data_IF_420292536860
#
_entry.id   IF_420292536860
#
_cell.length_a   1.000
_cell.length_b   1.000
_cell.length_c   1.000
_cell.angle_alpha   90.00
_cell.angle_beta   90.00
_cell.angle_gamma   90.00
#
_symmetry.space_group_name_H-M   'P 1'
#
loop_
_entity.id
_entity.type
_entity.pdbx_description
1 polymer ?
#
# COMPACT_ATOMS: atom_id res chain seq x y z
N UNK A 1 43.11 -69.40 6.65
CA UNK A 1 42.42 -68.07 6.80
C UNK A 1 43.69 -66.83 6.83
N UNK A 2 43.53 -66.41 5.21
CA UNK A 2 44.18 -65.30 4.62
C UNK A 2 44.65 -64.06 5.11
N UNK A 3 45.69 -63.57 5.63
CA UNK A 3 45.85 -61.95 5.32
C UNK A 3 45.04 -60.86 4.61
N UNK A 4 44.44 -61.49 3.79
CA UNK A 4 43.09 -60.77 2.71
C UNK A 4 41.86 -60.78 3.66
N UNK A 5 41.46 -61.97 4.32
CA UNK A 5 40.20 -61.75 5.19
C UNK A 5 40.46 -61.22 6.69
N UNK A 6 41.75 -61.33 6.92
CA UNK A 6 41.83 -60.19 8.17
C UNK A 6 41.76 -58.70 7.58
N UNK A 7 42.50 -58.48 6.65
CA UNK A 7 42.13 -56.79 6.23
C UNK A 7 40.54 -56.63 6.20
N UNK A 8 40.04 -57.53 5.13
CA UNK A 8 38.16 -57.10 4.85
C UNK A 8 37.72 -56.78 6.49
N UNK A 9 38.07 -57.86 6.99
CA UNK A 9 37.52 -57.46 8.38
C UNK A 9 37.64 -56.46 9.19
N UNK A 10 39.20 -56.20 9.34
CA UNK A 10 39.20 -55.02 10.07
C UNK A 10 38.49 -53.47 8.93
N UNK A 11 38.81 -53.64 7.69
CA UNK A 11 38.20 -52.72 7.37
C UNK A 11 36.61 -52.13 7.46
N UNK A 12 35.76 -53.61 7.63
CA UNK A 12 34.55 -53.64 8.00
C UNK A 12 34.17 -53.15 9.40
N UNK A 13 34.85 -53.27 10.13
CA UNK A 13 34.72 -53.19 11.18
C UNK A 13 35.01 -51.87 11.52
N UNK A 14 36.13 -51.12 11.31
CA UNK A 14 36.19 -49.42 11.30
C UNK A 14 35.43 -49.04 10.19
N UNK A 15 34.73 -49.87 9.41
CA UNK A 15 33.73 -48.65 8.33
C UNK A 15 32.29 -48.45 9.29
N UNK A 16 31.79 -49.88 10.17
CA UNK A 16 30.40 -49.77 10.46
C UNK A 16 30.85 -48.76 11.96
N UNK A 17 31.93 -48.91 12.67
CA UNK A 17 31.99 -48.18 13.89
C UNK A 17 31.90 -46.61 13.28
N UNK A 18 32.78 -46.01 11.90
CA UNK A 18 32.46 -44.49 11.55
C UNK A 18 30.59 -44.42 11.55
N UNK A 19 30.49 -45.39 10.33
CA UNK A 19 29.02 -45.36 10.59
C UNK A 19 27.92 -45.42 11.24
N UNK A 20 28.20 -45.80 12.75
CA UNK A 20 27.20 -45.96 13.79
C UNK A 20 27.54 -44.55 14.52
N UNK A 21 29.15 -43.95 14.75
CA UNK A 21 29.21 -43.35 15.25
C UNK A 21 28.74 -41.90 14.30
N UNK A 22 28.79 -41.92 12.83
CA UNK A 22 27.96 -40.54 11.90
C UNK A 22 26.93 -40.86 12.59
N UNK A 23 25.81 -41.79 12.11
CA UNK A 23 24.11 -41.75 12.53
C UNK A 23 24.19 -41.46 13.50
N UNK A 24 24.87 -41.60 14.98
CA UNK A 24 24.45 -41.48 16.28
C UNK A 24 24.34 -40.03 16.18
N UNK A 25 24.89 -39.15 15.68
CA UNK A 25 26.03 -37.84 15.70
C UNK A 25 24.63 -36.99 15.44
N UNK A 26 24.14 -37.50 14.02
CA UNK A 26 22.74 -36.84 13.06
C UNK A 26 22.05 -37.00 13.84
N UNK A 27 21.48 -38.22 14.52
CA UNK A 27 20.39 -38.87 15.57
C UNK A 27 20.29 -37.25 16.66
N UNK A 28 21.52 -36.93 17.13
CA UNK A 28 21.80 -36.46 18.11
C UNK A 28 21.67 -35.15 17.99
N UNK A 29 22.39 -34.66 16.62
CA UNK A 29 22.21 -33.24 16.04
C UNK A 29 20.83 -33.00 15.91
N UNK A 30 20.09 -33.87 15.51
CA UNK A 30 18.31 -33.84 14.82
C UNK A 30 17.40 -33.50 16.16
N UNK A 31 18.00 -34.59 17.44
CA UNK A 31 17.36 -34.10 18.60
C UNK A 31 17.73 -33.12 19.54
N UNK A 32 18.42 -32.35 19.37
CA UNK A 32 19.19 -31.19 20.01
C UNK A 32 18.27 -30.06 18.83
N UNK A 33 18.52 -30.06 17.71
CA UNK A 33 17.84 -28.75 16.96
C UNK A 33 16.16 -29.24 17.30
N UNK A 34 15.75 -30.18 16.91
CA UNK A 34 14.06 -30.78 18.14
C UNK A 34 13.83 -29.88 18.99
N UNK A 35 14.94 -30.16 20.23
CA UNK A 35 14.87 -29.46 21.44
C UNK A 35 14.95 -27.95 21.52
N UNK A 36 15.80 -27.52 20.86
CA UNK A 36 15.57 -26.13 20.80
C UNK A 36 14.64 -25.50 19.89
N UNK A 37 14.32 -25.91 19.15
CA UNK A 37 12.94 -25.46 18.18
C UNK A 37 11.81 -25.56 18.78
N UNK A 38 11.71 -26.73 19.48
CA UNK A 38 10.74 -26.76 20.81
C UNK A 38 11.05 -25.95 22.04
N UNK A 39 11.98 -25.49 21.93
CA UNK A 39 11.96 -24.32 23.28
C UNK A 39 11.39 -22.55 22.50
N UNK A 40 11.35 -22.92 21.35
CA UNK A 40 11.03 -21.47 20.98
C UNK A 40 9.41 -21.17 21.09
N UNK A 41 9.31 -20.16 21.57
CA UNK A 41 8.22 -20.03 21.75
C UNK A 41 7.44 -19.28 20.66
N UNK A 42 5.84 -19.55 20.10
CA UNK A 42 5.04 -19.46 18.94
C UNK A 42 5.31 -17.76 18.93
N UNK A 43 5.24 -17.11 18.07
CA UNK A 43 5.92 -15.27 17.73
C UNK A 43 5.12 -15.70 15.75
N UNK A 44 4.91 -14.62 15.52
CA UNK A 44 4.40 -14.05 14.56
C UNK A 44 6.09 -13.27 13.89
N UNK A 45 5.72 -14.25 12.48
CA UNK A 45 7.25 -13.93 11.80
C UNK A 45 7.33 -12.65 11.06
N UNK A 46 5.97 -12.03 9.73
CA UNK A 46 5.79 -10.80 9.84
C UNK A 46 3.90 -10.43 9.50
N UNK A 47 3.93 -9.50 9.19
CA UNK A 47 2.48 -9.38 9.07
C UNK A 47 2.50 -8.30 7.64
N UNK A 48 1.69 -8.63 6.71
CA UNK A 48 1.65 -7.68 5.34
C UNK A 48 0.29 -7.44 4.43
N UNK A 49 0.16 -6.87 3.87
CA UNK A 49 -1.12 -7.08 3.04
C UNK A 49 -0.93 -7.75 1.98
N UNK A 50 -2.17 -7.92 1.43
CA UNK A 50 -1.87 -9.07 -0.01
C UNK A 50 -0.94 -7.69 -0.99
N UNK A 51 -0.05 -8.12 -1.67
CA UNK A 51 0.82 -7.94 -3.13
C UNK A 51 2.55 -7.42 -1.91
N UNK A 52 2.53 -7.57 -0.93
CA UNK A 52 3.82 -7.52 0.29
C UNK A 52 3.86 -6.23 1.19
N UNK A 53 2.71 -5.54 0.81
CA UNK A 53 2.98 -3.77 1.52
C UNK A 53 2.84 -4.12 2.43
N UNK A 54 3.17 -3.46 3.49
CA UNK A 54 3.50 -3.31 4.99
C UNK A 54 2.66 -2.37 5.52
N UNK A 55 2.26 -1.14 4.21
CA UNK A 55 1.52 -0.17 4.82
C UNK A 55 0.07 -0.52 3.42
N UNK A 56 -1.16 0.35 4.20
CA UNK A 56 -2.35 0.22 3.07
C UNK A 56 -2.60 0.82 2.19
N UNK A 57 -2.31 0.72 0.88
CA UNK A 57 -3.16 1.98 0.14
C UNK A 57 -4.18 2.00 -0.40
N UNK A 58 -5.00 1.26 -0.24
CA UNK A 58 -5.97 1.29 -0.14
C UNK A 58 -7.40 1.36 0.21
N UNK A 59 -8.56 1.70 1.06
CA UNK A 59 -9.75 0.82 1.58
C UNK A 59 -10.35 -0.05 0.99
N UNK A 60 -10.39 -0.40 0.04
CA UNK A 60 -10.99 -1.27 -0.55
C UNK A 60 -10.83 -3.26 -0.59
N UNK A 61 -11.71 -3.38 0.25
CA UNK A 61 -12.09 -4.66 0.80
C UNK A 61 -10.48 -5.22 1.11
N UNK A 62 -9.77 -4.70 1.57
CA UNK A 62 -8.12 -5.02 2.24
C UNK A 62 -8.15 -6.38 2.58
N UNK A 63 -7.08 -7.72 2.18
CA UNK A 63 -6.75 -8.63 2.79
C UNK A 63 -5.29 -8.30 3.49
N UNK A 64 -5.33 -8.95 5.13
CA UNK A 64 -3.94 -9.07 5.59
C UNK A 64 -3.67 -10.46 5.94
N UNK A 65 -1.96 -10.02 5.81
CA UNK A 65 -1.53 -11.88 6.22
C UNK A 65 -0.98 -11.69 7.43
N UNK A 66 -0.77 -12.63 7.92
CA UNK A 66 0.08 -13.08 9.14
C UNK A 66 0.77 -14.17 8.93
N UNK A 67 1.80 -14.21 9.27
CA UNK A 67 2.89 -15.56 9.12
C UNK A 67 3.58 -15.69 10.39
N UNK A 68 3.15 -17.43 11.10
CA UNK A 68 3.42 -17.23 12.27
C UNK A 68 4.46 -18.35 12.01
N UNK A 69 5.87 -18.50 13.08
CA UNK A 69 7.11 -19.23 12.94
C UNK A 69 6.27 -20.85 13.19
N UNK A 70 5.40 -20.73 13.52
CA UNK A 70 4.98 -22.35 13.71
C UNK A 70 3.74 -22.91 13.49
N UNK A 71 3.04 -23.78 13.52
CA UNK A 71 1.74 -24.43 13.75
C UNK A 71 1.00 -23.69 14.77
N UNK A 72 0.16 -22.87 14.40
CA UNK A 72 -1.04 -22.55 15.72
C UNK A 72 -2.12 -22.96 15.83
N UNK A 73 -2.91 -23.20 17.19
CA UNK A 73 -4.12 -24.08 17.37
C UNK A 73 -4.66 -22.84 16.65
N UNK A 74 -5.53 -23.01 15.30
CA UNK A 74 -6.38 -21.72 14.39
C UNK A 74 -7.38 -21.18 15.42
N UNK A 75 -8.27 -21.65 16.37
CA UNK A 75 -9.32 -21.60 17.19
C UNK A 75 -9.15 -20.68 18.16
N UNK A 76 -8.14 -20.98 18.94
CA UNK A 76 -7.39 -19.85 19.85
C UNK A 76 -6.83 -18.87 19.04
N UNK A 77 -6.28 -18.47 17.79
CA UNK A 77 -6.25 -17.21 17.56
C UNK A 77 -7.16 -16.57 17.32
N UNK A 78 -8.01 -17.38 16.36
CA UNK A 78 -9.47 -16.82 16.33
C UNK A 78 -10.28 -15.95 16.93
N UNK A 79 -9.80 -16.63 18.24
CA UNK A 79 -10.81 -16.21 19.46
C UNK A 79 -10.24 -15.04 20.08
N UNK A 80 -8.78 -14.98 20.58
CA UNK A 80 -7.83 -14.06 20.53
C UNK A 80 -7.46 -12.82 19.42
N UNK A 81 -8.36 -12.97 18.54
CA UNK A 81 -7.95 -11.97 18.16
C UNK A 81 -8.74 -10.58 17.72
N UNK A 82 -8.45 -9.18 18.27
CA UNK A 82 -9.30 -8.29 18.32
C UNK A 82 -9.24 -7.09 17.17
N UNK A 83 -9.76 -6.36 16.92
CA UNK A 83 -9.93 -5.29 16.04
C UNK A 83 -10.23 -4.11 16.40
N UNK A 84 -9.76 -2.96 16.64
CA UNK A 84 -9.98 -1.53 16.79
C UNK A 84 -9.65 -0.63 16.35
N UNK A 85 -11.17 0.00 15.46
CA UNK A 85 -12.15 0.07 15.47
C UNK A 85 -13.05 -1.67 14.73
N UNK A 86 -13.94 -1.89 15.43
CA UNK A 86 -14.58 -2.97 15.27
C UNK A 86 -15.05 -2.82 13.79
N UNK A 87 -14.08 -4.00 13.18
CA UNK A 87 -14.60 -4.36 11.57
C UNK A 87 -14.79 -5.67 11.71
N UNK A 88 -16.26 -6.14 10.78
CA UNK A 88 -16.53 -7.19 10.32
C UNK A 88 -15.36 -8.24 9.28
N UNK A 89 -14.93 -9.06 9.47
CA UNK A 89 -13.80 -10.17 8.46
C UNK A 89 -14.35 -11.38 8.84
N UNK A 90 -13.54 -12.34 7.90
CA UNK A 90 -13.39 -13.60 7.42
C UNK A 90 -12.30 -14.17 7.84
N UNK A 91 -12.41 -15.12 8.54
CA UNK A 91 -10.09 -15.73 8.13
C UNK A 91 -10.33 -16.95 7.61
N UNK A 92 -9.05 -16.86 6.49
CA UNK A 92 -8.49 -18.37 6.61
C UNK A 92 -7.43 -18.79 6.59
N UNK A 93 -6.95 -19.65 6.55
CA UNK A 93 -5.72 -20.56 6.90
C UNK A 93 -5.12 -21.11 5.85
N UNK A 94 -4.00 -21.20 5.49
CA UNK A 94 -3.22 -21.82 4.97
C UNK A 94 -1.51 -21.94 5.59
N UNK A 95 -1.32 -23.11 5.69
CA UNK A 95 -0.25 -23.77 6.55
C UNK A 95 -0.16 -23.12 8.00
N UNK A 96 0.88 -22.16 8.12
CA UNK A 96 1.00 -21.44 9.13
C UNK A 96 0.85 -20.25 8.91
N UNK A 97 0.03 -19.84 8.05
CA UNK A 97 -0.52 -18.81 7.41
C UNK A 97 -1.84 -17.88 7.99
N UNK A 98 -2.46 -17.03 8.71
CA UNK A 98 -4.03 -16.72 8.70
C UNK A 98 -3.47 -15.34 7.90
N UNK A 99 -4.70 -15.35 7.02
CA UNK A 99 -5.56 -14.10 6.21
C UNK A 99 -6.98 -13.83 6.47
N UNK A 100 -6.95 -12.56 6.97
CA UNK A 100 -8.01 -11.62 7.49
C UNK A 100 -8.55 -10.80 6.25
N UNK A 101 -9.91 -10.85 6.01
CA UNK A 101 -10.30 -10.25 4.84
C UNK A 101 -11.63 -9.77 5.42
N UNK A 102 -11.04 -7.94 5.27
CA UNK A 102 -12.43 -7.30 5.65
C UNK A 102 -13.43 -7.85 4.52
N UNK A 103 -14.88 -7.70 5.28
CA UNK A 103 -16.04 -8.16 4.82
C UNK A 103 -16.82 -6.91 3.81
N UNK A 104 -16.59 -5.43 4.35
CA UNK A 104 -16.52 -4.40 4.39
C UNK A 104 -15.48 -2.98 4.02
N UNK A 105 -15.26 -2.04 3.53
CA UNK A 105 -14.22 -1.09 3.24
C UNK A 105 -14.09 -0.44 4.33
N UNK A 106 -12.62 -0.54 4.74
CA UNK A 106 -12.59 0.47 6.06
C UNK A 106 -12.55 1.88 6.01
N UNK A 107 -13.04 2.38 6.71
CA UNK A 107 -12.85 3.59 7.04
C UNK A 107 -12.13 4.08 6.61
N UNK A 108 -11.94 4.92 6.08
CA UNK A 108 -10.95 6.54 5.31
C UNK A 108 -9.91 7.15 6.36
N UNK A 109 -8.74 7.27 6.28
CA UNK A 109 -8.01 8.02 7.53
C UNK A 109 -8.09 7.68 8.91
N UNK A 110 -8.31 6.66 9.03
CA UNK A 110 -8.43 5.85 10.21
C UNK A 110 -7.54 4.92 10.65
N UNK A 111 -6.61 4.88 11.83
CA UNK A 111 -6.13 4.04 12.84
C UNK A 111 -6.75 2.87 13.18
N UNK A 112 -6.36 1.78 12.94
CA UNK A 112 -6.49 0.54 12.91
C UNK A 112 -5.47 -0.47 13.58
N UNK A 113 -6.10 -1.11 14.55
CA UNK A 113 -4.46 -1.45 15.63
C UNK A 113 -5.73 -2.93 16.21
N UNK A 114 -4.86 -4.22 15.36
CA UNK A 114 -5.11 -5.01 15.45
C UNK A 114 -4.07 -5.89 16.78
N UNK A 115 -4.47 -6.91 17.34
CA UNK A 115 -3.96 -7.69 18.92
C UNK A 115 -4.44 -9.11 18.66
N UNK A 116 -3.11 -9.82 18.67
CA UNK A 116 -3.89 -11.04 19.33
C UNK A 116 -3.08 -11.58 19.96
N UNK A 117 -4.47 -11.56 21.00
CA UNK A 117 -3.98 -11.89 23.03
C UNK A 117 -3.02 -13.06 23.17
N UNK A 118 -2.60 -13.10 25.10
CA UNK A 118 -2.04 -14.31 24.69
C UNK A 118 -2.49 -15.33 24.89
N UNK A 119 -3.93 -15.50 24.88
CA UNK A 119 -4.41 -16.78 24.72
C UNK A 119 -4.71 -17.66 23.70
N UNK A 120 -3.95 -16.82 22.56
CA UNK A 120 -3.54 -17.74 21.47
C UNK A 120 -2.51 -18.52 21.78
N UNK A 121 -2.60 -20.40 21.11
CA UNK A 121 -1.68 -21.14 21.15
C UNK A 121 -1.18 -21.70 20.04
N UNK A 122 -0.25 -22.89 20.04
CA UNK A 122 0.33 -23.33 19.33
C UNK A 122 -0.40 -24.81 19.29
N UNK A 123 -0.08 -25.92 18.58
CA UNK A 123 -0.53 -26.55 17.94
C UNK A 123 0.07 -28.05 19.96
N UNK A 124 0.65 -27.65 20.19
CA UNK A 124 1.13 -28.00 21.80
C UNK A 124 0.93 -27.54 22.59
N UNK A 125 -0.11 -26.17 22.97
CA UNK A 125 -0.84 -25.49 23.94
C UNK A 125 -0.04 -24.91 24.61
N UNK A 126 1.02 -24.53 23.62
CA UNK A 126 2.16 -23.15 24.34
C UNK A 126 1.74 -21.79 23.80
N UNK A 127 1.36 -20.72 24.64
CA UNK A 127 0.91 -19.48 24.22
C UNK A 127 1.97 -18.83 24.04
N UNK A 128 1.24 -17.81 22.61
CA UNK A 128 1.86 -16.66 22.12
C UNK A 128 2.79 -16.27 22.99
N UNK A 129 4.08 -15.53 22.17
CA UNK A 129 4.97 -14.69 23.23
C UNK A 129 6.23 -13.99 22.05
N UNK A 130 6.09 -12.41 21.79
CA UNK A 130 4.74 -11.42 22.54
C UNK A 130 3.19 -11.72 22.09
N UNK A 131 2.62 -11.54 22.71
CA UNK A 131 1.49 -10.72 21.81
C UNK A 131 1.67 -10.21 20.70
N UNK A 132 0.85 -10.03 19.88
CA UNK A 132 0.79 -9.30 18.87
C UNK A 132 0.15 -7.79 19.03
N UNK A 133 0.81 -6.86 18.45
CA UNK A 133 0.36 -5.01 18.55
C UNK A 133 0.84 -4.88 17.53
N UNK A 134 -0.53 -4.89 15.87
CA UNK A 134 -0.02 -4.30 15.09
C UNK A 134 -1.05 -2.82 14.75
N UNK A 135 -0.97 -1.77 14.14
CA UNK A 135 -1.01 -0.47 13.73
C UNK A 135 -0.67 -0.53 12.18
N UNK A 136 -1.88 0.03 12.02
CA UNK A 136 -2.19 0.37 10.47
C UNK A 136 -2.99 1.68 10.26
N UNK A 137 -2.51 2.84 9.42
CA UNK A 137 -3.65 4.11 8.90
C UNK A 137 -4.13 3.41 7.55
N UNK A 138 -5.45 3.32 7.21
CA UNK A 138 -5.91 3.60 5.93
C UNK A 138 -5.72 5.08 4.82
N UNK A 139 -5.37 5.08 3.99
CA UNK A 139 -5.60 6.36 2.82
C UNK A 139 -6.76 7.04 3.32
N UNK A 140 -6.51 8.26 3.22
CA UNK A 140 -7.78 9.51 3.42
C UNK A 140 -8.29 9.06 2.04
N UNK A 141 -9.83 9.07 2.01
CA UNK A 141 -10.34 9.24 0.85
C UNK A 141 -10.30 10.84 0.40
N UNK A 142 -10.42 10.96 -1.04
CA UNK A 142 -10.43 12.04 -1.35
C UNK A 142 -10.97 12.25 -2.70
N UNK A 143 -11.78 13.19 -3.46
CA UNK A 143 -12.09 13.79 -4.55
C UNK A 143 -11.75 15.33 -4.87
N UNK A 144 -11.19 15.77 -6.33
CA UNK A 144 -11.12 16.70 -6.21
C UNK A 144 -11.81 17.37 -7.45
N UNK A 145 -12.34 18.77 -7.24
CA UNK A 145 -13.78 19.15 -7.78
C UNK A 145 -12.99 21.02 -7.98
N UNK A 146 -13.54 21.36 -9.40
CA UNK A 146 -14.07 23.26 -9.50
C UNK A 146 -15.37 23.27 -8.48
N UNK A 147 -15.57 24.36 -8.15
CA UNK A 147 -16.06 25.69 -7.38
C UNK A 147 -16.36 26.92 -8.22
N UNK A 148 -17.57 27.29 -8.66
CA UNK A 148 -17.50 28.38 -9.39
C UNK A 148 -17.85 29.45 -8.75
N UNK A 149 -17.22 30.61 -8.81
CA UNK A 149 -17.76 31.65 -7.38
C UNK A 149 -17.81 32.63 -8.34
N UNK A 150 -18.07 32.94 -9.54
CA UNK A 150 -18.15 34.09 -10.25
C UNK A 150 -19.90 35.07 -9.84
N UNK A 151 -20.64 34.51 -9.27
CA UNK A 151 -21.89 35.37 -8.16
C UNK A 151 -21.20 36.50 -7.24
N UNK A 152 -19.77 35.75 -7.25
CA UNK A 152 -19.34 37.09 -5.20
C UNK A 152 -17.98 37.50 -5.44
N UNK A 153 -17.69 38.42 -6.83
CA UNK A 153 -16.10 38.26 -7.27
C UNK A 153 -15.42 37.59 -6.40
N UNK A 154 -15.33 36.84 -6.08
CA UNK A 154 -14.51 35.53 -5.43
C UNK A 154 -13.79 34.67 -7.06
N UNK A 155 -12.32 34.93 -6.71
CA UNK A 155 -11.77 33.77 -7.88
C UNK A 155 -12.05 32.17 -7.74
N UNK A 156 -12.51 31.38 -8.97
CA UNK A 156 -12.75 30.31 -8.82
C UNK A 156 -12.01 29.37 -8.13
N UNK A 157 -12.06 28.10 -7.60
CA UNK A 157 -11.80 27.64 -6.47
C UNK A 157 -11.33 25.93 -6.89
N UNK A 158 -10.34 25.57 -7.00
CA UNK A 158 -9.81 24.14 -6.98
C UNK A 158 -9.77 23.52 -5.93
N UNK A 159 -10.54 22.72 -5.57
CA UNK A 159 -10.51 21.71 -3.97
C UNK A 159 -10.67 20.83 -3.88
N UNK A 160 -9.83 20.00 -3.30
CA UNK A 160 -9.53 18.55 -2.82
C UNK A 160 -10.54 18.18 -1.54
N UNK A 161 -11.27 17.90 -1.51
CA UNK A 161 -11.99 17.29 -0.35
C UNK A 161 -11.88 15.99 0.23
N UNK A 162 -11.79 16.18 1.58
CA UNK A 162 -11.25 14.79 2.34
C UNK A 162 -12.69 14.58 3.13
N UNK A 163 -12.82 12.86 2.66
CA UNK A 163 -14.59 12.62 2.94
C UNK A 163 -14.04 12.34 4.13
N UNK A 164 -13.52 11.87 4.98
CA UNK A 164 -13.48 10.96 6.08
C UNK A 164 -12.67 11.94 6.98
N UNK A 165 -12.17 13.01 7.21
CA UNK A 165 -11.98 14.01 7.68
C UNK A 165 -13.08 15.30 7.81
N UNK A 166 -14.00 15.30 6.63
CA UNK A 166 -14.85 16.62 6.68
C UNK A 166 -14.22 17.57 6.29
N UNK A 167 -13.11 17.68 5.89
CA UNK A 167 -12.13 18.46 5.48
C UNK A 167 -11.88 19.28 4.14
N UNK A 168 -11.66 20.43 3.84
CA UNK A 168 -11.32 21.05 2.22
C UNK A 168 -10.05 21.47 2.58
N UNK A 169 -9.08 21.14 1.27
CA UNK A 169 -8.03 21.95 0.97
C UNK A 169 -8.08 22.67 -0.45
N UNK A 170 -7.96 24.10 -0.72
CA UNK A 170 -7.92 24.65 -1.80
C UNK A 170 -6.41 24.37 -2.67
N UNK A 171 -6.13 23.36 -3.61
CA UNK A 171 -5.23 23.16 -4.22
C UNK A 171 -4.80 24.31 -4.92
N UNK A 172 -5.82 25.18 -5.80
CA UNK A 172 -5.44 25.99 -6.67
C UNK A 172 -6.60 27.20 -6.83
N UNK A 173 -6.63 28.71 -7.09
CA UNK A 173 -7.81 29.77 -7.10
C UNK A 173 -7.10 30.52 -8.18
N UNK A 174 -8.10 31.02 -9.24
CA UNK A 174 -7.58 31.82 -10.19
C UNK A 174 -9.09 32.76 -10.90
N UNK A 175 -9.29 34.29 -11.85
CA UNK A 175 -10.59 34.35 -11.48
C UNK A 175 -11.60 33.53 -12.85
N UNK A 176 -11.01 32.76 -13.60
CA UNK A 176 -11.71 32.23 -14.32
C UNK A 176 -10.83 30.54 -15.67
N UNK A 177 -11.30 29.49 -14.46
CA UNK A 177 -10.43 28.51 -14.54
C UNK A 177 -11.54 27.56 -15.69
N UNK A 178 -10.90 27.20 -16.78
CA UNK A 178 -11.40 26.90 -17.86
C UNK A 178 -11.51 25.04 -17.92
N UNK A 179 -10.82 24.32 -16.83
CA UNK A 179 -11.14 22.95 -16.28
C UNK A 179 -9.57 22.76 -16.10
N UNK A 180 -9.36 21.67 -15.45
CA UNK A 180 -8.74 20.79 -14.72
C UNK A 180 -8.63 19.22 -14.54
N UNK A 181 -7.05 18.93 -14.46
CA UNK A 181 -6.89 17.63 -14.44
C UNK A 181 -5.72 17.13 -13.40
N UNK A 182 -5.54 15.98 -12.82
CA UNK A 182 -4.92 15.86 -11.76
C UNK A 182 -4.37 14.28 -11.96
N UNK A 183 -2.79 13.96 -11.29
CA UNK A 183 -2.69 12.61 -10.92
C UNK A 183 -2.17 12.82 -9.51
N UNK A 184 -1.29 11.68 -8.74
CA UNK A 184 -0.99 12.07 -7.51
C UNK A 184 0.26 12.59 -7.06
N UNK A 185 1.10 13.03 -8.26
CA UNK A 185 1.64 14.34 -8.22
C UNK A 185 1.64 15.97 -8.34
N UNK A 186 0.68 15.75 -9.25
CA UNK A 186 0.43 17.13 -9.92
C UNK A 186 -0.88 17.73 -10.49
N UNK A 187 -1.01 18.86 -10.08
CA UNK A 187 -2.82 19.12 -10.76
C UNK A 187 -2.52 20.49 -11.76
N UNK A 188 -2.69 19.87 -12.98
CA UNK A 188 -2.94 20.66 -14.28
C UNK A 188 -4.19 21.44 -14.28
N UNK A 189 -3.92 23.28 -14.30
CA UNK A 189 -4.69 23.94 -14.78
C UNK A 189 -5.19 24.57 -15.95
N UNK A 190 -6.16 24.59 -16.43
CA UNK A 190 -6.36 25.65 -17.83
C UNK A 190 -6.85 27.03 -17.21
N UNK A 191 -6.19 28.26 -17.41
CA UNK A 191 -6.96 29.05 -16.86
C UNK A 191 -7.35 29.92 -18.16
N UNK A 192 -7.77 30.95 -18.30
CA UNK A 192 -8.27 32.15 -19.18
C UNK A 192 -7.57 33.29 -18.63
N UNK A 193 -6.86 33.90 -19.45
CA UNK A 193 -5.93 35.48 -19.54
C UNK A 193 -6.79 36.25 -20.80
N UNK A 194 -6.44 37.67 -20.42
CA UNK A 194 -6.49 38.49 -21.49
C UNK A 194 -6.48 38.60 -22.76
N UNK A 195 -5.82 37.72 -23.33
CA UNK A 195 -5.42 37.52 -24.51
C UNK A 195 -5.63 36.04 -25.34
N UNK A 196 -6.01 34.90 -24.32
CA UNK A 196 -6.33 33.41 -24.66
C UNK A 196 -5.89 32.76 -23.45
N UNK A 197 -5.09 31.60 -23.06
CA UNK A 197 -5.40 30.86 -22.12
C UNK A 197 -4.11 30.30 -21.57
N UNK A 198 -3.84 29.61 -20.50
CA UNK A 198 -2.34 29.39 -19.99
C UNK A 198 -2.80 28.09 -19.42
N UNK A 199 -2.03 26.73 -18.99
CA UNK A 199 -1.51 26.09 -18.13
C UNK A 199 -0.43 26.74 -16.84
N UNK A 200 -1.31 25.86 -15.95
CA UNK A 200 -0.52 25.84 -14.59
C UNK A 200 -0.54 25.24 -14.04
N UNK A 201 0.71 23.81 -13.60
CA UNK A 201 1.26 23.31 -13.04
C UNK A 201 1.13 23.39 -11.71
N UNK A 202 0.67 22.76 -10.56
CA UNK A 202 0.91 22.39 -9.32
C UNK A 202 1.60 21.26 -8.77
N UNK A 203 2.88 21.53 -7.98
CA UNK A 203 3.41 20.07 -7.81
C UNK A 203 3.17 19.69 -5.77
N UNK A 204 2.52 18.81 -5.84
CA UNK A 204 1.94 18.92 -4.36
C UNK A 204 2.69 18.09 -3.50
N UNK A 205 4.07 17.81 -3.97
CA UNK A 205 5.25 17.53 -3.02
C UNK A 205 5.47 18.62 -2.71
N UNK A 206 5.93 19.69 -3.14
CA UNK A 206 6.51 20.95 -3.45
C UNK A 206 5.73 22.28 -2.33
N UNK A 207 4.73 21.46 -2.33
CA UNK A 207 3.15 22.89 -2.29
C UNK A 207 3.34 23.82 -2.73
N UNK A 208 4.28 23.65 -3.99
CA UNK A 208 4.43 25.33 -5.10
C UNK A 208 3.77 24.97 -6.17
N UNK A 209 3.99 26.28 -7.21
CA UNK A 209 2.92 26.23 -8.79
C UNK A 209 3.73 26.84 -9.33
N UNK A 210 4.08 26.18 -10.60
CA UNK A 210 4.63 26.09 -11.75
C UNK A 210 3.67 26.99 -12.59
N UNK A 211 4.25 28.25 -13.30
CA UNK A 211 3.09 28.68 -14.54
C UNK A 211 4.25 28.12 -15.55
N UNK A 212 3.85 27.09 -16.50
CA UNK A 212 3.97 26.99 -17.64
C UNK A 212 3.26 27.85 -18.68
N UNK A 213 3.88 28.76 -19.19
CA UNK A 213 3.87 29.66 -19.96
C UNK A 213 4.49 29.12 -21.50
N UNK A 214 3.51 28.19 -22.08
CA UNK A 214 3.36 27.26 -23.05
C UNK A 214 2.16 27.73 -24.67
N UNK A 215 2.65 28.77 -25.74
CA UNK A 215 2.32 29.36 -26.67
C UNK A 215 1.64 30.79 -26.72
N UNK A 216 2.05 31.38 -25.44
CA UNK A 216 1.65 33.04 -25.67
C UNK A 216 0.54 33.31 -25.87
N UNK A 217 0.38 34.93 -26.35
CA UNK A 217 -0.78 35.38 -26.37
C UNK A 217 -1.45 34.48 -27.79
N UNK A 218 -3.41 34.61 -27.62
CA UNK A 218 -4.39 33.83 -28.67
C UNK A 218 -4.15 32.59 -28.68
N UNK A 219 -3.67 31.79 -27.61
CA UNK A 219 -4.35 30.45 -27.67
C UNK A 219 -5.10 29.78 -26.42
N UNK A 220 -6.08 29.80 -27.29
CA UNK A 220 -7.17 28.69 -26.12
C UNK A 220 -7.04 27.30 -26.11
N UNK A 221 -7.03 26.75 -24.88
CA UNK A 221 -6.77 25.41 -24.34
C UNK A 221 -8.57 25.01 -24.16
N UNK A 222 -9.09 23.86 -25.00
CA UNK A 222 -10.10 23.18 -25.21
C UNK A 222 -10.38 22.54 -23.70
N UNK A 223 -9.86 21.59 -23.98
CA UNK A 223 -9.67 20.59 -22.60
C UNK A 223 -8.18 20.00 -22.64
N UNK A 224 -8.21 19.51 -20.97
CA UNK A 224 -6.99 19.28 -20.38
C UNK A 224 -6.63 17.57 -20.15
N UNK A 225 -5.71 16.97 -20.29
CA UNK A 225 -5.86 15.17 -19.48
C UNK A 225 -4.31 15.03 -19.40
N UNK A 226 -3.99 14.56 -18.37
CA UNK A 226 -2.18 13.94 -17.59
C UNK A 226 -3.30 12.63 -17.35
N UNK A 227 -1.82 12.06 -17.95
CA UNK A 227 -1.86 10.23 -17.60
C UNK A 227 -1.63 10.16 -15.73
N UNK A 228 -2.67 8.98 -15.25
CA UNK A 228 -2.09 8.62 -14.06
C UNK A 228 -1.07 8.04 -13.27
N UNK A 229 -0.46 7.80 -14.30
CA UNK A 229 1.23 7.20 -13.79
C UNK A 229 1.98 7.64 -14.95
N UNK A 230 1.67 8.66 -15.29
CA UNK A 230 3.32 8.95 -16.04
C UNK A 230 2.78 10.53 -15.96
N UNK A 231 4.15 11.45 -15.54
CA UNK A 231 3.87 12.41 -15.59
C UNK A 231 3.94 13.74 -17.17
N UNK A 232 2.80 13.41 -17.37
CA UNK A 232 2.43 13.64 -19.04
C UNK A 232 1.40 14.12 -18.90
N UNK A 233 1.05 15.17 -19.73
CA UNK A 233 -0.07 15.85 -20.05
C UNK A 233 -0.21 16.53 -22.00
N UNK A 234 -2.20 15.95 -22.07
CA UNK A 234 -2.20 15.97 -23.10
C UNK A 234 -3.03 17.45 -23.36
N UNK A 235 -3.24 18.13 -24.04
CA UNK A 235 -4.98 19.10 -24.01
C UNK A 235 -4.85 19.32 -26.09
N UNK A 236 -5.88 19.94 -25.87
CA UNK A 236 -6.34 20.16 -27.30
C UNK A 236 -6.49 21.96 -27.11
N UNK A 237 -6.24 22.90 -28.34
CA UNK A 237 -5.59 24.40 -28.54
C UNK A 237 -5.75 24.27 -29.56
N UNK A 238 -6.22 25.86 -29.93
CA UNK A 238 -6.95 26.49 -30.43
C UNK A 238 -6.62 27.65 -30.60
N UNK A 239 -5.76 28.22 -32.11
CA UNK A 239 -5.03 29.17 -31.66
C UNK A 239 -6.25 30.10 -32.55
N UNK A 240 -6.30 31.59 -32.25
CA UNK A 240 -7.48 32.65 -31.89
C UNK A 240 -6.68 34.33 -32.31
N UNK A 241 -7.49 35.10 -32.51
CA UNK A 241 -7.39 36.25 -32.87
C UNK A 241 -8.27 36.78 -31.89
N UNK A 242 -8.05 38.31 -31.51
CA UNK A 242 -8.85 39.05 -30.55
C UNK A 242 -9.42 39.82 -31.18
N UNK A 243 -10.64 39.89 -31.72
CA UNK A 243 -11.57 40.52 -32.39
C UNK A 243 -12.44 41.53 -31.67
N UNK A 244 -12.14 43.06 -31.40
CA UNK A 244 -13.48 43.60 -30.08
C UNK A 244 -13.60 42.67 -29.03
N UNK A 245 -12.70 42.02 -28.30
CA UNK A 245 -12.65 41.53 -27.12
C UNK A 245 -13.38 39.86 -27.14
N UNK A 246 -13.87 39.69 -28.80
CA UNK A 246 -13.63 38.41 -29.08
C UNK A 246 -13.23 37.42 -29.80
N UNK A 247 -12.28 36.18 -29.00
CA UNK A 247 -11.54 34.75 -29.45
C UNK A 247 -12.09 34.91 -30.66
N UNK A 248 -11.79 34.68 -32.08
CA UNK A 248 -12.22 34.15 -33.43
C UNK A 248 -11.19 33.50 -33.81
N UNK A 249 -11.32 32.03 -34.34
CA UNK A 249 -10.23 31.10 -35.06
C UNK A 249 -9.67 31.58 -35.96
N UNK A 250 -8.34 31.54 -35.65
CA UNK A 250 -7.88 32.30 -37.33
C UNK A 250 -7.18 30.91 -38.10
N UNK A 251 -8.10 30.91 -39.58
CA UNK A 251 -8.23 30.72 -40.11
C UNK A 251 -6.75 30.35 -40.81
N UNK A 252 -6.19 29.34 -41.28
CA UNK A 252 -4.68 29.41 -41.79
C UNK A 252 -4.85 29.77 -43.07
#
# INVERSE_FOLDING_TARGET
MTLLSKLNNFLADRFNYYLTLTVSGLVLALLVLAILNLGSRPHVKSIYFEGGATQLTTVLAPKLLIDFAQPMDRQSVEDALLLSPAVEFDTSWSLNKLQIKFKYNLDSGTNYHLQIGDQAKDIFGTQIAPVVDFSFTTPELSFVYLERNSREYQPDRIIRYFIGANTEKVLYSADNIIGFTENDNYLVVAVRTDSGSALRIVDFKQDSFVTLDWGGDNLLVGKVHMSPVADQIAFTAQVVEMVNGIAVPKTA
#
